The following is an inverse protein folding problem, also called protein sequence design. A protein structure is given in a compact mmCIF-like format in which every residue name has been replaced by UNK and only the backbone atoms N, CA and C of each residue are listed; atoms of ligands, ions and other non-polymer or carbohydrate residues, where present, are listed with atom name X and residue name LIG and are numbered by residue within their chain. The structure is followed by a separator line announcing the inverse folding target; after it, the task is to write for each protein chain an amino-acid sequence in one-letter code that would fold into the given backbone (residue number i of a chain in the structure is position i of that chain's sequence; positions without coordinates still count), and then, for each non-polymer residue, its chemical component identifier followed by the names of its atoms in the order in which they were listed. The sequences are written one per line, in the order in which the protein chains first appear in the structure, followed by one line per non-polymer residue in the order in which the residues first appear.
data_IF_559966643769
#
_entry.id   IF_559966643769
#
_cell.length_a   1.000
_cell.length_b   1.000
_cell.length_c   1.000
_cell.angle_alpha   90.00
_cell.angle_beta   90.00
_cell.angle_gamma   90.00
#
_symmetry.space_group_name_H-M   'P 1'
#
loop_
_entity.id
_entity.type
_entity.pdbx_description
1 polymer ?
#
# COMPACT_ATOMS: atom_id res chain seq x y z
N UNK A 1 18.34 2.17 25.77
CA UNK A 1 17.48 1.84 25.06
C UNK A 1 16.60 2.67 24.37
N UNK A 2 16.38 3.13 23.30
CA UNK A 2 15.53 4.14 22.42
C UNK A 2 14.20 3.55 23.13
N UNK A 3 13.13 4.27 23.26
CA UNK A 3 11.56 3.44 23.55
C UNK A 3 10.52 3.47 22.34
N UNK A 4 10.33 2.52 21.95
CA UNK A 4 9.65 2.55 21.36
C UNK A 4 8.29 3.69 21.13
N UNK A 5 8.16 4.40 22.16
CA UNK A 5 7.60 5.30 21.48
C UNK A 5 8.43 6.61 20.59
N UNK A 6 9.30 6.85 20.74
CA UNK A 6 10.45 7.61 19.75
C UNK A 6 9.93 6.80 18.30
N UNK A 7 9.90 5.48 18.19
CA UNK A 7 9.90 5.36 16.71
C UNK A 7 8.47 5.27 16.60
N UNK A 8 7.20 5.10 17.04
CA UNK A 8 5.97 5.69 16.63
C UNK A 8 6.16 7.13 16.41
N UNK A 9 6.86 8.03 17.23
CA UNK A 9 6.99 9.73 17.20
C UNK A 9 7.49 9.73 15.63
N UNK A 10 8.69 9.12 15.46
CA UNK A 10 9.07 9.71 13.83
C UNK A 10 8.31 8.96 13.13
N UNK A 11 8.27 8.13 13.41
CA UNK A 11 7.19 7.04 11.94
C UNK A 11 6.11 7.47 11.75
N UNK A 12 5.13 8.65 12.91
CA UNK A 12 4.64 9.00 12.65
C UNK A 12 4.54 10.50 11.58
N UNK A 13 5.74 11.16 12.41
CA UNK A 13 5.92 12.28 11.73
C UNK A 13 6.48 12.00 9.92
N UNK A 14 7.48 11.17 9.84
CA UNK A 14 7.78 10.96 8.45
C UNK A 14 6.19 10.40 7.93
N UNK A 15 5.46 9.88 8.45
CA UNK A 15 3.68 9.60 7.44
C UNK A 15 3.19 10.76 7.28
N UNK A 16 3.58 11.68 8.35
CA UNK A 16 2.63 13.13 8.59
C UNK A 16 2.57 13.89 7.37
N UNK A 17 4.48 13.62 6.49
CA UNK A 17 4.84 14.35 5.43
C UNK A 17 3.41 14.89 4.23
N UNK A 18 2.88 15.44 4.12
CA UNK A 18 1.80 15.93 3.32
C UNK A 18 2.09 15.98 1.67
N UNK A 19 2.67 14.83 1.23
CA UNK A 19 3.43 15.21 -0.54
C UNK A 19 2.36 15.85 -1.41
N UNK A 20 0.91 15.24 -1.28
CA UNK A 20 0.14 15.45 -1.87
C UNK A 20 -0.47 17.16 -2.07
N UNK A 21 -0.18 17.77 -0.86
CA UNK A 21 -0.58 18.92 -0.77
C UNK A 21 0.71 19.67 -1.03
N UNK A 22 1.73 19.69 -0.75
CA UNK A 22 2.86 20.08 -0.85
C UNK A 22 3.40 20.33 -2.57
N UNK A 23 3.06 19.23 -3.10
CA UNK A 23 3.09 19.29 -4.51
C UNK A 23 2.12 19.50 -5.52
N UNK A 24 0.91 20.28 -5.05
CA UNK A 24 -0.32 20.34 -5.76
C UNK A 24 0.15 22.12 -5.49
N UNK A 25 0.03 22.64 -3.77
CA UNK A 25 0.89 24.26 -4.22
C UNK A 25 1.96 24.71 -4.99
N UNK A 26 2.85 23.66 -5.06
CA UNK A 26 4.08 24.13 -5.91
C UNK A 26 4.09 24.28 -7.01
N UNK A 27 2.86 23.56 -7.74
CA UNK A 27 2.67 23.24 -9.15
C UNK A 27 1.51 23.77 -9.67
N UNK A 28 0.43 24.21 -8.98
CA UNK A 28 -0.37 24.94 -9.39
C UNK A 28 -0.86 25.89 -8.47
N UNK A 29 -0.67 25.94 -7.25
CA UNK A 29 -0.70 27.30 -6.39
C UNK A 29 -2.27 26.54 -5.44
N UNK A 30 -2.37 24.91 -6.17
CA UNK A 30 -3.77 24.77 -5.26
C UNK A 30 -4.01 24.11 -3.99
N UNK A 31 -4.78 23.95 -2.87
CA UNK A 31 -4.90 22.71 -1.80
C UNK A 31 -5.62 21.53 -2.93
N UNK A 32 -5.47 20.44 -2.92
CA UNK A 32 -5.46 19.32 -3.71
C UNK A 32 -6.87 18.47 -3.20
N UNK A 33 -7.23 18.93 -2.00
CA UNK A 33 -7.71 18.94 -0.92
C UNK A 33 -9.16 19.35 -1.15
N UNK A 34 -9.60 20.15 -2.00
CA UNK A 34 -10.83 21.04 -2.75
C UNK A 34 -10.78 21.16 -4.01
N UNK A 35 -9.72 20.08 -4.85
CA UNK A 35 -10.13 19.81 -6.02
C UNK A 35 -9.90 18.26 -6.30
N UNK A 36 -10.84 17.45 -7.58
CA UNK A 36 -10.86 16.48 -7.59
C UNK A 36 -12.21 15.65 -7.03
N UNK A 37 -11.50 14.47 -6.36
CA UNK A 37 -11.82 14.18 -5.00
C UNK A 37 -11.90 14.27 -3.91
N UNK A 38 -11.40 15.50 -3.66
CA UNK A 38 -11.18 15.84 -2.36
C UNK A 38 -9.82 15.16 -1.15
N UNK A 39 -9.18 14.08 -2.06
CA UNK A 39 -8.43 13.32 -1.42
C UNK A 39 -7.04 13.88 -1.22
N UNK A 40 -5.94 13.69 -0.46
CA UNK A 40 -4.96 14.24 0.04
C UNK A 40 -4.00 13.16 -0.30
N UNK A 41 -4.38 12.36 -1.43
CA UNK A 41 -3.96 11.05 -1.77
C UNK A 41 -3.12 11.32 -3.84
N UNK A 42 -1.99 10.49 -4.18
CA UNK A 42 -1.34 10.20 -5.00
C UNK A 42 -2.39 10.17 -6.43
N UNK A 43 -3.76 8.97 -6.64
CA UNK A 43 -4.53 9.14 -7.16
C UNK A 43 -5.30 10.43 -7.40
N UNK A 44 -5.52 11.53 -6.47
CA UNK A 44 -5.95 12.35 -6.77
C UNK A 44 -5.28 13.69 -7.51
N UNK A 45 -3.93 13.10 -7.10
CA UNK A 45 -2.74 14.18 -7.68
C UNK A 45 -2.74 13.89 -9.13
N UNK A 46 -2.97 12.61 -9.74
CA UNK A 46 -2.61 12.06 -10.77
C UNK A 46 -3.74 12.39 -11.58
N UNK A 47 -5.14 12.70 -11.43
CA UNK A 47 -6.33 13.30 -11.82
C UNK A 47 -6.25 14.97 -11.94
N UNK A 48 -5.43 15.34 -10.76
CA UNK A 48 -6.34 16.93 -11.36
C UNK A 48 -4.81 17.62 -12.17
N UNK A 49 -3.04 17.09 -11.82
CA UNK A 49 -2.27 17.54 -12.15
C UNK A 49 -1.04 16.78 -13.23
N UNK A 50 -1.80 15.70 -13.55
CA UNK A 50 -1.26 14.87 -14.44
C UNK A 50 -0.33 14.12 -13.81
N UNK A 51 0.06 12.62 -14.82
CA UNK A 51 0.41 11.33 -14.40
C UNK A 51 1.85 11.93 -13.93
N UNK A 52 2.53 12.29 -13.91
CA UNK A 52 4.15 12.65 -13.42
C UNK A 52 4.15 13.36 -11.87
N UNK A 53 2.86 13.79 -11.64
CA UNK A 53 3.31 14.75 -10.26
C UNK A 53 2.12 13.37 -9.21
N UNK A 54 1.15 13.25 -9.94
CA UNK A 54 0.59 11.68 -9.22
C UNK A 54 1.65 10.34 -8.66
N UNK A 55 2.36 10.18 -9.98
CA UNK A 55 3.51 8.63 -9.64
C UNK A 55 4.71 9.23 -8.46
N UNK A 56 5.11 10.96 -8.65
CA UNK A 56 5.68 11.40 -7.93
C UNK A 56 5.31 11.00 -6.47
N UNK A 57 3.90 11.33 -6.20
CA UNK A 57 3.42 11.38 -4.76
C UNK A 57 2.97 10.10 -4.39
N UNK A 58 2.93 9.21 -5.18
CA UNK A 58 2.70 7.49 -5.27
C UNK A 58 3.75 7.11 -3.88
N UNK A 59 4.83 7.55 -5.13
CA UNK A 59 6.42 6.66 -4.99
C UNK A 59 7.00 7.55 -3.50
N UNK A 60 6.24 9.04 -3.18
CA UNK A 60 6.88 9.27 -2.07
C UNK A 60 6.44 8.69 -0.88
N UNK A 61 5.01 8.41 -0.85
CA UNK A 61 3.77 7.87 0.02
C UNK A 61 4.36 6.57 0.03
N UNK A 62 4.69 5.56 -0.73
CA UNK A 62 5.23 4.60 -0.60
C UNK A 62 6.78 4.27 -0.04
N UNK A 63 7.52 5.66 -0.15
CA UNK A 63 8.68 5.45 0.33
C UNK A 63 8.64 6.14 2.25
N UNK A 64 7.07 6.82 2.65
CA UNK A 64 7.31 6.77 4.25
C UNK A 64 7.30 5.41 4.70
N UNK A 65 6.41 4.70 3.92
CA UNK A 65 5.68 3.26 4.81
C UNK A 65 7.07 2.20 5.11
N UNK A 66 7.71 2.62 3.48
CA UNK A 66 9.17 1.48 3.57
C UNK A 66 10.18 2.23 4.72
N UNK A 67 10.34 3.52 4.48
CA UNK A 67 11.42 4.11 5.51
C UNK A 67 10.78 3.72 7.29
N UNK A 68 9.50 4.00 7.52
CA UNK A 68 9.39 3.48 9.04
C UNK A 68 9.69 2.40 9.44
N UNK A 69 9.04 1.32 8.39
CA UNK A 69 9.84 -0.25 8.85
C UNK A 69 11.03 -0.76 8.08
N UNK A 70 11.65 -0.19 7.10
CA UNK A 70 12.94 -0.69 7.10
C UNK A 70 14.22 0.42 7.73
N UNK A 71 13.97 1.25 7.85
CA UNK A 71 15.05 2.28 8.57
C UNK A 71 14.59 2.63 10.16
N UNK A 72 13.71 3.48 10.07
CA UNK A 72 13.16 3.77 11.68
C UNK A 72 12.93 2.59 12.45
N UNK A 73 12.30 1.45 12.41
CA UNK A 73 12.37 0.52 13.23
C UNK A 73 13.91 -0.50 13.76
N UNK A 74 14.68 0.26 12.93
CA UNK A 74 15.95 -0.79 13.06
C UNK A 74 16.88 0.22 14.43
N UNK A 75 16.23 1.66 14.55
CA UNK A 75 16.27 2.22 15.29
C UNK A 75 16.60 1.31 16.86
N UNK A 76 15.50 0.88 17.20
CA UNK A 76 15.46 -0.45 18.10
C UNK A 76 16.35 -1.39 18.40
N UNK A 77 17.62 -1.76 18.29
CA UNK A 77 18.54 -2.80 18.81
C UNK A 77 18.42 -3.40 19.74
N UNK A 78 17.72 -4.17 19.72
CA UNK A 78 17.32 -5.68 21.11
C UNK A 78 15.58 -5.64 21.41
N UNK A 79 15.49 -6.66 22.45
CA UNK A 79 14.66 -6.92 23.04
C UNK A 79 13.46 -6.02 22.96
N UNK A 80 12.04 -6.16 22.79
CA UNK A 80 11.24 -5.19 23.84
C UNK A 80 11.65 -4.96 25.33
N UNK A 81 11.21 -3.47 25.64
CA UNK A 81 11.33 -3.41 27.18
C UNK A 81 10.96 -3.97 28.25
N UNK A 82 9.56 -5.01 27.58
CA UNK A 82 9.51 -5.46 28.43
C UNK A 82 9.41 -7.07 28.14
N UNK A 83 9.06 -8.42 28.71
CA UNK A 83 9.58 -9.41 28.35
C UNK A 83 7.95 -10.20 27.58
N UNK A 84 8.79 -10.39 26.17
CA UNK A 84 7.87 -10.85 25.25
C UNK A 84 7.52 -12.71 25.71
N UNK A 85 6.29 -12.71 26.15
CA UNK A 85 6.17 -13.96 26.45
C UNK A 85 5.21 -14.74 25.17
N UNK A 86 4.69 -14.29 24.03
CA UNK A 86 3.87 -14.20 23.04
C UNK A 86 5.08 -15.26 22.13
N UNK A 87 4.12 -15.83 20.90
CA UNK A 87 5.06 -16.68 20.11
C UNK A 87 5.87 -15.36 18.81
N UNK A 88 5.33 -14.56 19.12
CA UNK A 88 6.06 -13.06 18.07
C UNK A 88 7.14 -12.37 17.92
N UNK A 89 7.71 -12.22 16.87
CA UNK A 89 9.13 -11.91 16.87
C UNK A 89 9.39 -10.27 17.66
N UNK A 90 9.94 -9.86 17.86
CA UNK A 90 10.06 -8.68 18.59
C UNK A 90 10.68 -7.71 17.44
N UNK A 91 11.58 -8.02 16.71
CA UNK A 91 11.50 -6.69 15.54
C UNK A 91 10.60 -6.50 14.58
N UNK A 92 9.95 -8.26 14.46
CA UNK A 92 9.19 -7.87 13.06
C UNK A 92 7.82 -7.41 14.01
N UNK A 93 7.35 -7.30 15.49
CA UNK A 93 6.53 -6.53 16.22
C UNK A 93 6.63 -4.87 15.88
N UNK A 94 7.95 -4.61 16.05
CA UNK A 94 8.51 -3.29 16.23
C UNK A 94 7.79 -2.57 14.74
N UNK A 95 8.22 -3.42 13.62
CA UNK A 95 8.43 -2.87 12.12
C UNK A 95 7.12 -2.62 12.20
N UNK A 96 6.09 -3.58 12.52
CA UNK A 96 4.53 -3.46 12.16
C UNK A 96 4.10 -2.23 12.95
N UNK A 97 4.48 -2.12 14.19
CA UNK A 97 4.07 -0.84 15.27
C UNK A 97 4.16 0.27 14.36
N UNK A 98 5.58 0.55 14.05
CA UNK A 98 6.26 1.71 13.14
C UNK A 98 5.70 1.96 11.54
N UNK A 99 5.37 0.80 11.09
CA UNK A 99 4.30 0.84 9.70
C UNK A 99 3.17 1.40 9.87
N UNK A 100 2.14 1.23 11.13
CA UNK A 100 0.95 1.61 11.36
C UNK A 100 1.38 3.20 12.09
N UNK A 101 2.04 3.32 12.24
CA UNK A 101 2.48 4.80 12.71
C UNK A 101 2.77 6.02 11.82
N UNK A 102 2.98 5.41 10.16
CA UNK A 102 3.66 6.11 9.58
C UNK A 102 2.30 5.93 9.08
N UNK A 103 1.28 5.07 8.66
CA UNK A 103 0.26 5.36 7.86
C UNK A 103 -1.17 6.27 8.59
N UNK A 104 -1.02 5.78 10.32
CA UNK A 104 -1.39 7.16 10.77
C UNK A 104 -1.49 8.15 10.31
N UNK A 105 0.01 8.73 10.22
CA UNK A 105 0.24 10.13 10.00
C UNK A 105 0.25 10.24 8.47
N UNK A 106 -0.18 9.39 7.55
CA UNK A 106 -0.41 9.81 6.17
C UNK A 106 -1.76 10.32 6.33
N UNK A 107 -2.64 9.79 7.33
CA UNK A 107 -4.26 10.11 7.77
C UNK A 107 -4.20 10.67 8.23
N UNK A 108 -4.45 11.00 9.36
CA UNK A 108 -4.02 12.38 9.86
C UNK A 108 -2.69 12.96 10.30
N UNK A 109 -2.43 13.54 9.48
CA UNK A 109 -1.04 14.14 9.29
C UNK A 109 -1.24 15.44 9.87
N UNK A 110 -0.51 16.08 11.04
CA UNK A 110 -0.40 17.02 12.02
C UNK A 110 0.34 18.21 10.96
N UNK A 111 0.64 18.01 10.63
CA UNK A 111 1.11 19.01 9.14
C UNK A 111 0.12 19.42 8.10
N UNK A 112 -1.12 19.29 7.98
CA UNK A 112 -2.02 19.84 7.47
C UNK A 112 -3.64 19.32 8.21
N UNK A 113 -3.34 19.95 9.35
CA UNK A 113 -4.62 19.97 10.52
C UNK A 113 -5.11 18.52 10.29
N UNK A 114 -4.44 17.49 10.42
CA UNK A 114 -5.27 16.13 10.26
C UNK A 114 -6.32 15.87 9.44
N UNK A 115 -6.13 16.16 8.34
CA UNK A 115 -6.81 15.99 7.00
C UNK A 115 -5.89 15.69 5.82
N UNK A 116 -5.46 14.49 6.07
CA UNK A 116 -4.42 13.54 5.14
C UNK A 116 -4.88 12.53 4.24
N UNK A 117 -4.48 11.75 3.32
CA UNK A 117 -4.72 10.70 2.60
C UNK A 117 -5.78 9.21 3.01
N UNK A 118 -5.58 8.36 2.42
CA UNK A 118 -5.99 7.21 2.83
C UNK A 118 -5.37 5.67 3.51
N UNK A 119 -4.12 6.44 3.43
CA UNK A 119 -2.93 5.52 3.44
C UNK A 119 -2.61 4.38 2.84
N UNK A 120 -3.07 3.83 1.80
CA UNK A 120 -3.15 2.85 0.70
C UNK A 120 -1.37 2.91 0.38
N UNK A 121 -0.66 3.55 -0.16
CA UNK A 121 0.50 4.02 -0.58
C UNK A 121 1.63 3.78 0.32
N UNK A 122 1.11 4.26 1.37
CA UNK A 122 2.46 3.93 2.89
C UNK A 122 1.75 2.46 3.68
N UNK A 123 0.53 2.25 3.47
CA UNK A 123 1.03 0.85 3.37
C UNK A 123 1.50 -0.12 2.89
N UNK A 124 1.39 0.06 1.43
CA UNK A 124 2.29 -0.93 0.38
C UNK A 124 3.81 -0.88 0.75
N UNK A 125 3.96 0.86 1.07
CA UNK A 125 5.68 0.50 1.73
C UNK A 125 6.12 -0.01 2.71
N UNK A 126 4.95 0.17 3.98
CA UNK A 126 5.08 -0.98 5.11
C UNK A 126 5.42 -2.62 4.67
N UNK A 127 4.39 -2.99 4.00
CA UNK A 127 4.52 -4.03 3.75
C UNK A 127 5.90 -4.24 2.51
N UNK A 128 6.18 -3.52 2.05
CA UNK A 128 7.36 -3.74 1.01
C UNK A 128 8.55 -3.74 1.96
N UNK A 129 8.48 -2.76 3.38
CA UNK A 129 10.04 -2.73 4.00
C UNK A 129 9.68 -4.13 5.05
N UNK A 130 8.87 -4.95 5.15
CA UNK A 130 8.72 -6.30 6.08
C UNK A 130 8.58 -7.52 4.98
N UNK A 131 8.39 -7.43 3.90
CA UNK A 131 7.70 -8.64 2.95
C UNK A 131 7.99 -8.38 1.83
N UNK A 132 9.19 -7.94 1.28
CA UNK A 132 9.06 -7.51 -0.19
C UNK A 132 8.67 -8.84 -1.14
N UNK A 133 9.26 -9.90 -0.71
CA UNK A 133 8.95 -10.66 -1.97
C UNK A 133 7.59 -10.86 -2.45
N UNK A 134 6.72 -11.11 -0.68
CA UNK A 134 5.32 -11.82 -0.67
C UNK A 134 4.88 -10.23 -1.73
N UNK A 135 5.16 -9.36 -1.28
CA UNK A 135 4.41 -8.10 -1.88
C UNK A 135 4.84 -7.93 -3.43
N UNK A 136 6.05 -8.60 -3.98
CA UNK A 136 6.37 -8.19 -5.38
C UNK A 136 5.38 -9.79 -5.94
N UNK A 137 5.59 -10.43 -5.43
CA UNK A 137 4.65 -11.68 -6.33
C UNK A 137 3.02 -11.68 -6.29
N UNK A 138 2.55 -11.06 -5.39
CA UNK A 138 1.30 -10.09 -5.33
C UNK A 138 0.93 -9.49 -5.92
N UNK A 139 1.44 -8.18 -6.21
CA UNK A 139 1.85 -6.99 -7.06
C UNK A 139 1.49 -8.18 -8.88
N UNK A 140 2.72 -9.05 -8.78
CA UNK A 140 2.72 -9.10 -10.40
C UNK A 140 1.08 -10.26 -10.26
N UNK A 141 0.50 -10.95 -9.33
CA UNK A 141 -0.59 -11.68 -9.77
C UNK A 141 -1.63 -10.53 -10.27
N UNK A 142 -1.90 -9.06 -8.84
CA UNK A 142 -2.73 -8.42 -9.25
C UNK A 142 -2.46 -7.94 -10.62
N UNK A 143 -1.29 -8.01 -10.95
CA UNK A 143 -0.86 -7.31 -13.17
C UNK A 143 -1.76 -8.01 -14.14
N UNK A 144 -1.35 -9.31 -13.59
CA UNK A 144 -1.61 -10.34 -14.56
C UNK A 144 -3.45 -10.55 -14.30
N UNK A 145 -4.07 -10.81 -13.49
CA UNK A 145 -5.57 -10.67 -13.12
C UNK A 145 -6.13 -9.32 -13.52
N UNK A 146 -5.33 -8.43 -13.39
CA UNK A 146 -5.93 -7.11 -13.84
C UNK A 146 -6.57 -7.13 -15.48
N UNK A 147 -4.96 -7.19 -16.15
CA UNK A 147 -4.51 -7.02 -17.67
C UNK A 147 -5.83 -8.62 -18.62
N UNK A 148 -5.32 -9.14 -17.74
CA UNK A 148 -6.79 -10.66 -18.04
C UNK A 148 -7.79 -10.41 -17.80
N UNK A 149 -8.46 -9.41 -16.96
CA UNK A 149 -9.88 -9.30 -16.69
C UNK A 149 -10.65 -7.80 -17.20
N UNK A 150 -9.36 -6.81 -16.70
CA UNK A 150 -9.87 -6.07 -16.40
C UNK A 150 -10.40 -5.16 -15.21
N UNK A 151 -10.88 -6.11 -14.44
CA UNK A 151 -11.31 -5.80 -13.30
C UNK A 151 -10.43 -5.38 -12.24
N UNK A 152 -10.33 -4.26 -11.50
CA UNK A 152 -9.04 -3.85 -9.97
C UNK A 152 -9.56 -4.30 -9.39
N UNK A 153 -10.87 -5.15 -8.67
CA UNK A 153 -10.93 -5.40 -7.56
C UNK A 153 -11.08 -6.72 -7.71
N UNK A 154 -10.92 -7.81 -8.70
CA UNK A 154 -10.21 -8.83 -9.18
C UNK A 154 -9.14 -9.15 -8.78
N UNK A 155 -8.26 -8.26 -9.51
CA UNK A 155 -6.43 -8.51 -9.03
C UNK A 155 -6.38 -8.12 -7.86
N UNK A 156 -7.06 -7.34 -6.77
CA UNK A 156 -6.95 -6.84 -5.16
C UNK A 156 -6.75 -7.77 -4.70
N UNK A 157 -8.28 -8.67 -4.43
CA UNK A 157 -8.54 -10.24 -3.87
C UNK A 157 -7.58 -10.86 -4.16
N UNK A 158 -7.45 -10.96 -5.57
CA UNK A 158 -6.28 -12.02 -5.53
C UNK A 158 -5.22 -11.89 -5.15
N UNK A 159 -4.39 -10.65 -5.11
CA UNK A 159 -3.58 -10.19 -4.64
C UNK A 159 -3.30 -10.35 -3.02
N UNK A 160 -4.25 -10.15 -2.68
CA UNK A 160 -4.48 -10.23 -1.20
C UNK A 160 -4.47 -11.55 -0.72
N UNK A 161 -5.16 -12.76 -1.51
CA UNK A 161 -4.99 -13.94 -1.19
C UNK A 161 -3.51 -14.61 -1.45
N UNK A 162 -2.87 -14.01 -2.15
CA UNK A 162 -1.49 -14.10 -2.96
C UNK A 162 -0.31 -13.89 -1.48
N UNK A 163 -0.41 -12.75 -1.32
CA UNK A 163 0.03 -12.29 -0.19
C UNK A 163 0.65 -13.55 1.19
N UNK A 164 -0.02 -14.08 1.91
CA UNK A 164 -0.24 -14.90 2.69
C UNK A 164 0.37 -16.08 2.27
N UNK A 165 -0.56 -16.72 0.82
CA UNK A 165 0.05 -17.97 0.55
C UNK A 165 1.48 -17.68 0.13
N UNK A 166 2.08 -17.01 -0.64
CA UNK A 166 3.46 -16.93 -0.91
C UNK A 166 4.38 -16.89 0.20
N UNK A 167 3.88 -16.62 1.08
CA UNK A 167 4.75 -16.70 2.94
C UNK A 167 4.53 -17.62 3.14
N UNK A 168 3.49 -18.69 2.81
CA UNK A 168 3.45 -19.66 3.68
C UNK A 168 4.00 -20.85 2.67
N UNK A 169 4.24 -20.81 1.78
CA UNK A 169 4.67 -21.74 0.43
C UNK A 169 6.23 -21.74 0.35
N UNK A 170 6.71 -20.18 1.11
CA UNK A 170 7.95 -19.83 1.36
C UNK A 170 8.87 -20.74 2.54
N UNK A 171 8.06 -20.65 3.48
CA UNK A 171 8.69 -21.23 5.02
C UNK A 171 8.31 -22.61 4.98
N UNK A 172 7.27 -23.30 4.58
CA UNK A 172 6.78 -24.02 4.57
C UNK A 172 6.82 -25.59 3.91
N UNK A 173 6.77 -24.92 2.26
CA UNK A 173 7.01 -25.94 1.18
C UNK A 173 8.45 -25.48 0.67
N UNK A 174 8.67 -24.62 0.62
CA UNK A 174 10.40 -24.45 0.06
C UNK A 174 11.21 -24.19 1.14
N UNK A 175 10.83 -24.39 1.79
CA UNK A 175 11.99 -24.18 3.45
C UNK A 175 13.09 -22.82 3.10
N UNK A 176 12.48 -21.88 2.91
CA UNK A 176 13.01 -20.60 2.49
C UNK A 176 12.66 -19.59 3.96
N UNK A 177 13.99 -19.87 4.84
CA UNK A 177 13.65 -19.31 6.40
C UNK A 177 13.04 -17.41 5.62
N UNK A 178 11.43 -17.18 6.20
CA UNK A 178 11.26 -16.14 6.46
C UNK A 178 11.65 -15.03 7.72
N UNK A 179 12.19 -14.15 7.93
CA UNK A 179 12.45 -13.43 8.90
C UNK A 179 11.22 -13.16 9.41
N UNK A 180 10.90 -13.34 11.13
CA UNK A 180 9.53 -12.93 11.30
C UNK A 180 7.93 -13.60 11.20
N UNK A 181 8.36 -15.08 10.36
CA UNK A 181 7.22 -15.44 9.79
C UNK A 181 6.10 -15.24 10.74
N UNK A 182 6.06 -16.17 11.46
CA UNK A 182 5.21 -16.63 12.73
C UNK A 182 4.50 -14.55 13.22
N UNK A 183 4.83 -14.05 13.14
CA UNK A 183 4.43 -12.64 13.72
C UNK A 183 4.00 -11.99 11.91
N UNK A 184 4.24 -12.36 11.03
CA UNK A 184 4.48 -12.17 9.46
C UNK A 184 2.63 -12.49 8.71
N UNK A 185 2.49 -14.30 8.96
CA UNK A 185 2.15 -14.86 8.97
C UNK A 185 0.62 -14.67 9.03
N UNK A 186 0.48 -14.67 10.54
CA UNK A 186 -0.77 -13.58 11.15
C UNK A 186 -1.32 -12.41 10.78
N UNK A 187 -0.80 -11.15 10.68
CA UNK A 187 -0.55 -10.10 10.43
C UNK A 187 -1.31 -10.43 8.71
N UNK A 188 -0.38 -10.53 7.96
CA UNK A 188 -1.17 -11.22 6.42
C UNK A 188 -2.31 -11.63 6.20
N UNK A 189 -2.47 -12.73 7.21
CA UNK A 189 -3.91 -13.11 6.79
C UNK A 189 -4.54 -12.10 7.92
N UNK A 190 -4.79 -11.10 8.87
CA UNK A 190 -5.40 -10.63 8.91
C UNK A 190 -6.01 -9.14 8.17
N UNK A 191 -4.64 -8.56 6.91
CA UNK A 191 -4.76 -7.82 6.20
C UNK A 191 -5.48 -8.30 5.16
N UNK A 192 -5.47 -10.05 5.01
CA UNK A 192 -6.15 -10.37 3.58
C UNK A 192 -7.49 -10.25 3.90
N UNK A 193 -7.98 -10.56 5.05
CA UNK A 193 -9.25 -10.92 5.92
C UNK A 193 -10.34 -9.35 5.36
N UNK A 194 -9.24 -8.50 5.73
CA UNK A 194 -9.86 -6.90 5.70
C UNK A 194 -9.94 -6.41 4.79
N UNK A 195 -9.32 -6.75 3.73
CA UNK A 195 -9.42 -6.53 1.98
C UNK A 195 -10.49 -7.16 1.55
N UNK A 196 -10.40 -8.43 2.19
CA UNK A 196 -11.64 -9.11 1.68
C UNK A 196 -13.26 -8.33 2.04
N UNK A 197 -13.27 -8.43 3.16
CA UNK A 197 -14.20 -7.70 3.95
C UNK A 197 -14.89 -6.52 3.43
N UNK A 198 -13.92 -5.77 3.38
CA UNK A 198 -13.64 -4.13 2.46
C UNK A 198 -14.32 -4.18 1.16
N UNK A 199 -13.61 -5.30 0.52
CA UNK A 199 -14.15 -5.68 -1.04
C UNK A 199 -15.85 -6.50 -1.33
N UNK A 200 -16.40 -6.93 -0.08
CA UNK A 200 -17.48 -7.26 0.26
C UNK A 200 -18.60 -7.09 -1.05
N UNK A 201 -18.56 -5.81 -1.41
CA UNK A 201 -19.32 -5.38 -2.07
C UNK A 201 -19.46 -5.49 -3.67
N UNK A 202 -17.66 -5.34 -4.07
CA UNK A 202 -17.51 -5.88 -5.13
C UNK A 202 -17.00 -7.59 -5.30
N UNK A 203 -17.01 -8.04 -4.80
CA UNK A 203 -17.49 -9.79 -4.53
C UNK A 203 -19.11 -10.05 -5.07
N UNK A 204 -20.01 -9.42 -4.69
CA UNK A 204 -21.37 -9.48 -5.23
C UNK A 204 -21.37 -8.81 -6.73
N UNK A 205 -21.00 -7.59 -7.08
CA UNK A 205 -20.85 -7.34 -8.23
C UNK A 205 -19.77 -8.40 -9.62
N UNK A 206 -18.80 -8.94 -8.98
CA UNK A 206 -18.16 -9.82 -9.86
C UNK A 206 -19.13 -10.93 -9.65
N UNK A 207 -19.54 -11.71 -9.01
CA UNK A 207 -20.48 -12.69 -8.48
C UNK A 207 -21.59 -12.33 -9.83
N UNK A 208 -22.55 -11.23 -9.79
CA UNK A 208 -23.39 -10.87 -10.97
C UNK A 208 -23.01 -10.26 -12.52
N UNK A 209 -22.28 -10.28 -12.32
CA UNK A 209 -21.64 -9.81 -13.96
C UNK A 209 -21.33 -8.23 -13.98
N UNK A 210 -21.55 -7.65 -13.01
CA UNK A 210 -21.79 -5.90 -13.21
C UNK A 210 -20.83 -5.50 -12.74
N UNK A 211 -19.89 -5.87 -12.13
CA UNK A 211 -18.32 -5.46 -11.62
C UNK A 211 -17.73 -4.26 -12.74
N UNK A 212 -17.47 -3.12 -12.82
CA UNK A 212 -16.70 -1.96 -13.03
C UNK A 212 -15.33 -2.34 -13.92
N UNK A 213 -15.56 -2.45 -15.27
CA UNK A 213 -14.04 -2.71 -15.78
C UNK A 213 -13.40 -1.58 -16.07
N UNK A 214 -12.08 -1.58 -16.34
CA UNK A 214 -11.47 -0.31 -16.81
C UNK A 214 -11.17 -0.35 -18.33
N UNK A 215 -12.38 -0.16 -19.25
CA UNK A 215 -11.74 -0.70 -20.85
C UNK A 215 -11.14 0.77 -21.43
N UNK A 216 -10.27 1.56 -20.65
CA UNK A 216 -9.80 2.74 -20.73
C UNK A 216 -8.24 2.55 -21.09
N UNK A 217 -7.47 1.64 -20.70
CA UNK A 217 -6.31 0.86 -20.99
C UNK A 217 -6.62 0.42 -22.78
N UNK A 218 -6.18 1.52 -23.92
CA UNK A 218 -6.09 1.28 -25.00
C UNK A 218 -4.78 0.57 -25.41
N UNK A 219 -4.06 -0.47 -25.08
CA UNK A 219 -2.89 -0.91 -24.61
C UNK A 219 -2.68 -1.65 -26.28
N UNK A 220 -3.28 -2.02 -26.85
CA UNK A 220 -3.59 -2.74 -28.24
C UNK A 220 -4.32 -2.25 -29.18
N UNK A 221 -4.69 -0.95 -29.85
CA UNK A 221 -5.60 -0.61 -30.96
C UNK A 221 -4.35 -0.73 -32.03
N UNK A 222 -5.39 -2.13 -32.63
CA UNK A 222 -4.58 -2.31 -34.00
C UNK A 222 -5.45 -1.16 -34.70
N UNK A 223 -4.95 -0.28 -35.59
CA UNK A 223 -5.29 0.08 -36.56
C UNK A 223 -5.83 -0.38 -37.65
N UNK A 224 -7.10 -1.18 -37.33
CA UNK A 224 -7.65 -1.41 -39.05
C UNK A 224 -8.12 0.08 -39.66
N UNK A 225 -6.97 -0.58 -40.63
CA UNK A 225 -6.91 1.09 -41.66
C UNK A 225 -8.52 0.44 -42.18
N UNK A 226 -8.99 1.34 -42.54
CA UNK A 226 -10.57 1.27 -43.28
C UNK A 226 -10.09 2.02 -44.57
N UNK A 227 -9.44 1.15 -45.79
CA UNK A 227 -10.10 1.63 -47.27
C UNK A 227 -10.65 2.47 -47.46
N UNK A 228 -11.07 3.96 -47.57
CA UNK A 228 -12.45 4.32 -48.40
C UNK A 228 -11.99 3.85 -50.15
N UNK A 229 -13.22 3.54 -50.26
CA UNK A 229 -13.47 2.99 -51.75
C UNK A 229 -13.84 4.43 -52.05
N UNK A 230 -13.94 4.57 -53.58
CA UNK A 230 -13.78 5.57 -54.31
C UNK A 230 -15.33 6.07 -54.31
#
# INVERSE_FOLDING_TARGET
MIPIGVIVVLSYLIGSIPTSIIVSRRVKGIDIRQHGSGNAGGTNVFRVLGWRAGVFVILMDIAKGLLATAVVAKIMYGALPFPNNTPFDDFTVVQIIAGCAAILGHVWTVFAGFRGGKGIATAGGMLLGVAPVEVGVSFAVFVIVFLATQYVSLGSLSAAVTFPLTMFFRENVFMVDVPGYRTLIYFAIAIAALIIYTHRSNVVRLLRGNENKITSIKLFRRKTATSSPQ
#
